data_IF_052578710438
#
_entry.id   IF_052578710438
#
_cell.length_a   1.000
_cell.length_b   1.000
_cell.length_c   1.000
_cell.angle_alpha   90.00
_cell.angle_beta   90.00
_cell.angle_gamma   90.00
#
_symmetry.space_group_name_H-M   'P 1'
#
loop_
_entity.id
_entity.type
_entity.pdbx_description
1 polymer ?
#
# COMPACT_ATOMS: atom_id res chain seq x y z
N UNK A 1 6.96 -8.84 -5.26
CA UNK A 1 5.75 -8.94 -4.88
C UNK A 1 5.75 -10.09 -3.22
N UNK A 2 6.10 -11.29 -3.22
CA UNK A 2 6.45 -12.48 -2.55
C UNK A 2 6.77 -11.72 -1.26
N UNK A 3 7.97 -11.47 -1.51
CA UNK A 3 8.69 -11.04 -0.40
C UNK A 3 7.75 -9.69 0.55
N UNK A 4 6.87 -8.95 -0.12
CA UNK A 4 6.09 -7.84 0.37
C UNK A 4 5.48 -7.97 0.98
N UNK A 5 4.63 -8.87 0.62
CA UNK A 5 3.41 -9.67 1.54
C UNK A 5 3.95 -10.40 2.18
N UNK A 6 4.66 -11.44 2.22
CA UNK A 6 5.68 -11.61 3.92
C UNK A 6 6.22 -11.13 4.68
N UNK A 7 6.85 -10.05 4.25
CA UNK A 7 7.02 -9.05 5.52
C UNK A 7 5.99 -8.78 6.24
N UNK A 8 4.94 -8.23 5.38
CA UNK A 8 3.31 -7.62 5.51
C UNK A 8 3.03 -8.55 6.81
N UNK A 9 2.56 -9.98 6.45
CA UNK A 9 2.17 -11.21 7.26
C UNK A 9 2.71 -11.70 8.37
N UNK A 10 3.86 -11.04 8.24
CA UNK A 10 5.05 -11.50 10.05
C UNK A 10 5.06 -10.13 10.49
N UNK A 11 4.33 -8.89 10.04
CA UNK A 11 4.76 -8.19 10.94
C UNK A 11 2.75 -7.68 11.35
N UNK A 12 2.21 -8.14 10.58
CA UNK A 12 0.50 -8.10 10.85
C UNK A 12 0.02 -9.46 12.00
N UNK A 13 1.20 -10.30 12.15
CA UNK A 13 1.38 -11.43 13.18
C UNK A 13 1.80 -10.41 14.63
N UNK A 14 2.33 -9.69 14.35
CA UNK A 14 2.91 -9.01 16.12
C UNK A 14 1.61 -7.80 16.50
N UNK A 15 0.71 -7.71 17.34
CA UNK A 15 -0.11 -6.78 18.08
C UNK A 15 0.55 -5.38 17.44
N UNK A 16 -0.91 -4.20 17.21
CA UNK A 16 0.01 -3.03 17.48
C UNK A 16 0.71 -2.55 18.52
N UNK A 17 0.25 -2.73 19.53
CA UNK A 17 0.57 -2.57 21.11
C UNK A 17 1.75 -2.50 21.56
N UNK A 18 2.27 -4.04 21.19
CA UNK A 18 2.97 -4.50 21.60
C UNK A 18 4.08 -3.82 20.54
N UNK A 19 4.19 -3.70 19.31
CA UNK A 19 5.61 -2.97 18.19
C UNK A 19 5.56 -1.46 18.68
N UNK A 20 4.52 -0.49 19.35
CA UNK A 20 4.13 0.66 19.58
C UNK A 20 5.21 1.11 20.81
N UNK A 21 4.99 -0.08 21.67
CA UNK A 21 5.97 -0.19 23.05
C UNK A 21 6.79 0.06 23.11
N UNK A 22 7.28 -0.86 22.04
CA UNK A 22 8.64 -1.21 21.76
C UNK A 22 9.68 -0.65 20.93
N UNK A 23 8.90 0.49 19.93
CA UNK A 23 9.65 1.50 19.06
C UNK A 23 9.84 2.36 19.84
N UNK A 24 8.42 2.86 20.83
CA UNK A 24 8.86 3.82 21.76
C UNK A 24 9.40 3.68 22.69
N UNK A 25 10.09 2.61 23.50
CA UNK A 25 10.77 2.44 24.39
C UNK A 25 12.33 2.77 23.62
N UNK A 26 12.69 1.86 22.47
CA UNK A 26 13.71 2.01 21.75
C UNK A 26 13.78 3.52 21.13
N UNK A 27 13.19 4.61 20.84
CA UNK A 27 13.08 5.25 19.94
C UNK A 27 13.56 6.54 20.88
N UNK A 28 12.57 6.71 22.28
CA UNK A 28 12.28 7.96 22.94
C UNK A 28 11.00 8.70 22.71
N UNK A 29 10.50 9.75 22.89
CA UNK A 29 9.63 10.85 22.80
C UNK A 29 10.08 11.42 21.71
N UNK A 30 8.95 11.88 20.31
CA UNK A 30 9.38 12.25 19.62
C UNK A 30 8.20 12.40 18.60
N UNK A 31 7.72 13.46 17.79
CA UNK A 31 7.34 13.52 16.84
C UNK A 31 7.53 12.68 15.68
N UNK A 32 8.65 12.42 15.33
CA UNK A 32 9.00 11.69 14.25
C UNK A 32 9.40 10.13 14.51
N UNK A 33 9.03 9.90 15.85
CA UNK A 33 8.92 8.20 16.38
C UNK A 33 7.62 8.06 15.76
N UNK A 34 6.79 8.45 16.69
CA UNK A 34 4.89 8.40 16.61
C UNK A 34 4.35 8.43 15.38
N UNK A 35 5.23 9.66 14.01
CA UNK A 35 5.44 9.24 12.39
C UNK A 35 5.39 8.19 12.33
N UNK A 36 7.03 7.29 12.04
CA UNK A 36 7.32 6.09 12.02
C UNK A 36 6.16 4.93 12.88
N UNK A 37 6.14 5.15 13.81
CA UNK A 37 5.17 4.15 13.99
C UNK A 37 4.01 4.00 13.37
N UNK A 38 3.40 4.73 12.71
CA UNK A 38 2.19 5.58 12.47
C UNK A 38 2.30 4.57 10.76
N UNK A 39 3.39 5.20 10.24
CA UNK A 39 3.77 4.31 9.01
C UNK A 39 4.05 2.98 9.02
N UNK A 40 4.86 2.37 9.76
CA UNK A 40 5.13 1.01 10.01
C UNK A 40 3.94 0.19 10.14
N UNK A 41 3.28 0.63 11.30
CA UNK A 41 1.62 0.20 11.45
C UNK A 41 0.81 0.08 10.37
N UNK A 42 0.21 1.21 9.61
CA UNK A 42 -0.61 1.03 8.80
C UNK A 42 -0.43 0.84 7.17
N UNK A 43 0.93 0.57 6.67
CA UNK A 43 1.34 0.54 5.04
C UNK A 43 0.89 -0.72 4.43
N UNK A 44 0.78 -1.73 5.52
CA UNK A 44 0.48 -2.99 5.05
C UNK A 44 -0.93 -3.24 4.35
N UNK A 45 -1.69 -2.60 5.36
CA UNK A 45 -3.21 -2.50 5.12
C UNK A 45 -3.21 -1.36 3.72
N UNK A 46 -2.62 -0.53 3.67
CA UNK A 46 -2.36 0.34 2.40
C UNK A 46 -2.09 -0.51 1.27
N UNK A 47 -1.00 -1.16 1.61
CA UNK A 47 -0.70 -1.90 0.24
C UNK A 47 -1.63 -3.30 -0.23
N UNK A 48 -1.94 -3.85 0.65
CA UNK A 48 -2.66 -4.72 0.44
C UNK A 48 -4.06 -4.46 -0.36
N UNK A 49 -4.69 -3.30 0.06
CA UNK A 49 -6.09 -2.66 -0.64
C UNK A 49 -5.18 -2.11 -2.29
N UNK A 50 -4.13 -1.44 -2.08
CA UNK A 50 -3.81 -0.77 -3.31
C UNK A 50 -3.41 -1.74 -4.40
N UNK A 51 -2.65 -3.16 -3.94
CA UNK A 51 -2.75 -4.31 -5.05
C UNK A 51 -3.93 -4.67 -5.26
N UNK A 52 -4.92 -5.02 -4.36
CA UNK A 52 -6.06 -5.93 -4.74
C UNK A 52 -6.53 -4.93 -5.80
N UNK A 53 -6.50 -3.85 -6.06
CA UNK A 53 -7.20 -2.72 -6.85
C UNK A 53 -6.37 -2.79 -8.29
N UNK A 54 -5.17 -2.30 -7.97
CA UNK A 54 -4.43 -2.69 -8.91
C UNK A 54 -4.35 -4.09 -9.98
N UNK A 55 -4.72 -5.31 -9.37
CA UNK A 55 -4.49 -6.27 -9.65
C UNK A 55 -6.06 -6.64 -10.26
N UNK A 56 -7.15 -5.89 -9.70
CA UNK A 56 -8.50 -5.72 -10.53
C UNK A 56 -8.75 -4.95 -11.74
N UNK A 57 -8.02 -4.04 -11.96
CA UNK A 57 -8.37 -2.90 -12.98
C UNK A 57 -6.90 -3.18 -14.12
N UNK A 58 -6.14 -4.22 -13.64
CA UNK A 58 -5.02 -4.53 -14.64
C UNK A 58 -5.76 -5.36 -15.47
N UNK A 59 -7.04 -6.54 -15.28
CA UNK A 59 -7.60 -6.99 -15.86
C UNK A 59 -9.01 -6.61 -16.57
N UNK A 60 -8.68 -4.99 -17.00
CA UNK A 60 -10.10 -5.22 -17.19
C UNK A 60 -9.94 -4.57 -18.44
N UNK A 61 -10.60 -4.70 -19.73
CA UNK A 61 -10.69 -4.72 -21.32
C UNK A 61 -10.02 -3.56 -21.55
N UNK A 62 -9.89 -2.12 -21.43
CA UNK A 62 -9.39 -1.23 -21.74
C UNK A 62 -8.13 -1.14 -21.59
N UNK A 63 -7.77 -2.05 -20.71
CA UNK A 63 -5.83 -2.32 -19.99
C UNK A 63 -5.88 -3.49 -20.85
N UNK A 64 -6.42 -4.53 -20.98
CA UNK A 64 -5.97 -5.56 -21.85
C UNK A 64 -5.81 -4.45 -23.82
N UNK A 65 -6.60 -3.99 -23.90
CA UNK A 65 -6.90 -3.64 -25.34
C UNK A 65 -5.65 -2.45 -25.07
N UNK A 66 -5.05 -1.95 -24.60
CA UNK A 66 -3.93 -1.19 -24.51
C UNK A 66 -3.21 -1.78 -24.69
N UNK A 67 -3.19 -3.04 -23.65
CA UNK A 67 -1.46 -3.86 -24.08
C UNK A 67 -1.65 -4.65 -25.24
N UNK A 68 -2.58 -4.86 -25.92
CA UNK A 68 -2.86 -5.50 -27.37
C UNK A 68 -1.94 -4.91 -28.07
N UNK A 69 -2.72 -3.76 -27.99
CA UNK A 69 -1.79 -2.76 -29.09
C UNK A 69 -0.15 -2.19 -29.16
N UNK A 70 0.31 -2.59 -28.14
CA UNK A 70 1.74 -2.48 -27.41
C UNK A 70 1.88 -1.59 -27.23
N UNK A 71 1.10 -1.04 -25.79
CA UNK A 71 1.36 0.04 -24.73
C UNK A 71 2.48 -0.57 -24.19
N UNK A 72 3.48 0.50 -23.37
CA UNK A 72 3.95 0.01 -22.44
C UNK A 72 3.74 -0.34 -21.28
N UNK A 73 4.33 -1.22 -19.99
CA UNK A 73 4.04 -1.07 -18.63
C UNK A 73 3.74 -0.04 -18.01
N UNK A 74 4.80 1.26 -18.30
CA UNK A 74 4.97 2.31 -17.58
C UNK A 74 3.72 3.69 -17.77
N UNK A 75 3.30 3.44 -19.54
CA UNK A 75 2.22 3.93 -19.46
C UNK A 75 0.91 3.18 -19.51
N UNK A 76 0.64 1.85 -19.28
CA UNK A 76 -0.69 1.59 -18.54
C UNK A 76 -0.90 1.68 -16.92
N UNK A 77 0.80 1.78 -16.92
CA UNK A 77 1.04 1.86 -15.07
C UNK A 77 0.11 3.84 -14.82
N UNK A 78 0.76 4.32 -15.27
CA UNK A 78 0.66 5.92 -15.41
C UNK A 78 -1.11 6.12 -15.97
N UNK A 79 -1.15 5.79 -17.27
CA UNK A 79 -2.49 6.84 -17.45
C UNK A 79 -3.63 5.48 -17.41
N UNK A 80 -3.62 4.81 -17.04
CA UNK A 80 -4.94 3.38 -17.14
C UNK A 80 -4.78 3.14 -15.35
N UNK A 81 -3.82 2.75 -14.62
CA UNK A 81 -3.84 2.19 -13.80
C UNK A 81 -3.94 2.93 -12.43
N UNK A 82 -2.92 3.97 -12.51
CA UNK A 82 -3.05 4.98 -11.57
C UNK A 82 -3.82 5.75 -11.08
N UNK A 83 -4.54 6.11 -12.48
CA UNK A 83 -5.76 7.27 -12.23
C UNK A 83 -7.19 6.46 -11.52
N UNK A 84 -7.36 5.40 -11.82
CA UNK A 84 -8.39 4.37 -11.23
C UNK A 84 -8.18 4.28 -9.96
N UNK A 85 -7.05 3.57 -9.40
CA UNK A 85 -6.45 3.60 -7.78
C UNK A 85 -6.43 4.47 -7.29
N UNK A 86 -5.96 5.47 -7.88
CA UNK A 86 -6.23 7.08 -7.25
C UNK A 86 -7.06 7.60 -6.16
N UNK A 87 -8.16 6.76 -6.85
CA UNK A 87 -9.90 7.42 -5.86
C UNK A 87 -9.52 6.87 -4.36
N UNK A 88 -9.23 5.60 -4.60
CA UNK A 88 -9.46 4.72 -3.75
C UNK A 88 -8.03 5.18 -2.45
N UNK A 89 -6.89 5.26 -3.30
CA UNK A 89 -5.66 5.76 -1.81
C UNK A 89 -5.87 7.02 -1.53
N UNK A 90 -7.13 8.18 -1.96
CA UNK A 90 -7.42 9.01 -1.33
C UNK A 90 -8.46 8.69 -0.02
N UNK A 91 -9.67 7.96 -0.74
CA UNK A 91 -10.52 7.62 0.69
C UNK A 91 -9.74 7.11 1.73
N UNK A 92 -8.98 5.81 1.04
CA UNK A 92 -8.40 4.98 2.02
C UNK A 92 -7.07 5.58 3.10
N UNK A 93 -6.57 6.84 2.58
CA UNK A 93 -5.37 7.69 3.11
C UNK A 93 -6.58 8.29 4.56
N UNK A 94 -7.22 9.10 4.15
CA UNK A 94 -8.31 9.82 4.99
C UNK A 94 -9.20 8.67 5.84
N UNK A 95 -9.21 8.14 5.72
CA UNK A 95 -10.12 7.36 6.54
C UNK A 95 -9.08 6.38 7.66
N UNK A 96 -7.76 5.77 7.07
CA UNK A 96 -6.49 5.34 7.73
C UNK A 96 -6.28 6.11 9.20
N UNK A 97 -5.93 7.75 8.31
CA UNK A 97 -5.23 8.72 9.09
C UNK A 97 -6.27 9.97 9.43
#
# INVERSE_FOLDING_TARGET
>A
DSVLSRVGDVQQAIPFLVLAIAVAAMLGPGLDNLILVLVITTWITFFRVVRSEVLSVREELYVLGARSIGASSLRIMLRYILPNVAASIIVIGTLLV
#
